data_IF_201591888783
#
_entry.id   IF_201591888783
#
_cell.length_a   1.000
_cell.length_b   1.000
_cell.length_c   1.000
_cell.angle_alpha   90.00
_cell.angle_beta   90.00
_cell.angle_gamma   90.00
#
_symmetry.space_group_name_H-M   'P 1'
#
loop_
_entity.id
_entity.type
_entity.pdbx_description
1 polymer ?
#
# COMPACT_ATOMS: atom_id res chain seq x y z
N UNK A 1 -25.95 -8.28 -4.37
CA UNK A 1 -24.82 -7.42 -4.23
C UNK A 1 -25.65 -6.39 -3.45
N UNK A 2 -24.36 -5.67 -2.66
CA UNK A 2 -24.86 -3.89 -1.59
C UNK A 2 -24.26 -2.59 -2.33
N UNK A 3 -23.05 -3.69 -2.12
CA UNK A 3 -22.02 -2.46 -2.55
C UNK A 3 -20.58 -2.99 -3.66
N UNK A 4 -20.24 -2.43 -4.37
CA UNK A 4 -19.63 -2.37 -5.62
C UNK A 4 -18.23 -1.91 -5.71
N UNK A 5 -17.01 -2.47 -6.10
CA UNK A 5 -15.94 -2.03 -5.99
C UNK A 5 -15.23 -2.01 -7.87
N UNK A 6 -14.14 -1.09 -7.49
CA UNK A 6 -13.36 -1.35 -8.64
C UNK A 6 -11.69 -1.89 -8.17
N UNK A 7 -10.98 -2.66 -9.18
CA UNK A 7 -9.58 -2.92 -9.11
C UNK A 7 -9.05 -2.23 -10.27
N UNK A 8 -7.98 -1.79 -10.10
CA UNK A 8 -6.97 -1.74 -11.23
C UNK A 8 -7.60 -0.84 -12.56
N UNK A 9 -8.53 0.43 -12.37
CA UNK A 9 -9.06 1.17 -13.38
C UNK A 9 -8.04 2.00 -13.64
N UNK A 10 -7.85 2.91 -14.75
CA UNK A 10 -7.42 4.00 -15.31
C UNK A 10 -8.51 5.15 -14.44
N UNK A 11 -7.73 6.48 -14.02
CA UNK A 11 -8.68 7.56 -13.68
C UNK A 11 -10.24 7.70 -15.04
N UNK A 12 -9.60 7.69 -15.77
CA UNK A 12 -10.91 7.94 -17.25
C UNK A 12 -11.62 6.57 -17.03
N UNK A 13 -11.65 5.86 -17.00
CA UNK A 13 -12.28 4.40 -16.67
C UNK A 13 -13.27 4.59 -15.51
N UNK A 14 -12.56 5.18 -14.60
CA UNK A 14 -13.64 5.30 -12.83
C UNK A 14 -14.70 6.30 -13.04
N UNK A 15 -13.73 7.60 -14.08
CA UNK A 15 -14.92 8.57 -14.34
C UNK A 15 -16.43 8.02 -15.50
N UNK A 16 -15.92 7.29 -16.74
CA UNK A 16 -16.92 6.54 -17.36
C UNK A 16 -17.92 5.97 -16.16
N UNK A 17 -17.04 5.16 -16.04
CA UNK A 17 -18.02 4.10 -15.18
C UNK A 17 -19.37 5.37 -13.99
N UNK A 18 -18.70 5.77 -13.58
CA UNK A 18 -19.85 6.91 -12.68
C UNK A 18 -20.73 7.71 -14.03
N UNK A 19 -20.31 7.73 -14.99
CA UNK A 19 -20.92 8.55 -15.98
C UNK A 19 -22.35 7.22 -16.84
N UNK A 20 -21.84 5.99 -16.88
CA UNK A 20 -22.92 5.40 -16.82
C UNK A 20 -23.56 4.90 -16.00
N UNK A 21 -22.96 5.24 -14.70
CA UNK A 21 -23.81 4.57 -13.80
C UNK A 21 -25.10 5.61 -13.06
N UNK A 22 -24.77 6.75 -13.50
CA UNK A 22 -25.61 7.45 -13.35
C UNK A 22 -27.01 7.27 -14.23
N UNK A 23 -26.06 7.74 -15.52
CA UNK A 23 -27.33 7.72 -17.23
C UNK A 23 -28.01 6.27 -16.39
N UNK A 24 -27.62 4.89 -15.78
CA UNK A 24 -28.51 4.01 -15.88
C UNK A 24 -29.15 3.95 -15.07
N UNK A 25 -29.29 4.90 -13.89
CA UNK A 25 -29.50 4.99 -12.14
C UNK A 25 -29.17 3.35 -11.34
N UNK A 26 -28.02 2.71 -11.66
CA UNK A 26 -27.38 1.85 -11.40
C UNK A 26 -25.96 1.95 -9.73
N UNK A 27 -26.07 1.65 -9.06
CA UNK A 27 -25.24 1.85 -8.23
C UNK A 27 -23.60 2.33 -8.55
N UNK A 28 -23.41 2.96 -7.88
CA UNK A 28 -22.10 3.84 -8.53
C UNK A 28 -20.86 3.08 -7.12
N UNK A 29 -19.98 2.48 -7.55
CA UNK A 29 -18.48 2.33 -6.74
C UNK A 29 -18.57 2.65 -5.73
N UNK A 30 -17.92 2.22 -4.14
CA UNK A 30 -17.75 2.95 -3.53
C UNK A 30 -16.28 2.51 -3.25
N UNK A 31 -15.52 2.32 -3.57
CA UNK A 31 -14.22 1.46 -3.58
C UNK A 31 -13.12 1.62 -4.51
N UNK A 32 -11.96 1.75 -4.21
CA UNK A 32 -10.99 1.45 -5.51
C UNK A 32 -10.17 0.56 -4.75
N UNK A 33 -9.64 -0.68 -5.70
CA UNK A 33 -8.64 -1.49 -5.24
C UNK A 33 -7.13 -1.08 -5.70
N UNK A 34 -6.26 -0.04 -5.71
CA UNK A 34 -5.27 0.03 -6.19
C UNK A 34 -3.65 -1.10 -5.45
N UNK A 35 -3.20 -1.40 -6.31
CA UNK A 35 -1.46 -1.42 -5.86
C UNK A 35 -1.01 -0.08 -5.26
N UNK A 36 -0.93 -0.35 -3.87
CA UNK A 36 -0.26 0.74 -3.35
C UNK A 36 0.25 0.41 -1.93
N UNK A 37 1.49 0.98 -1.84
CA UNK A 37 2.15 0.53 -0.61
C UNK A 37 3.39 1.56 -1.01
N UNK A 38 4.31 1.48 -0.08
CA UNK A 38 6.09 2.24 0.12
C UNK A 38 6.99 2.47 -1.22
N UNK A 39 6.90 1.43 -1.82
CA UNK A 39 7.54 1.51 -3.07
C UNK A 39 6.91 1.68 -4.26
N UNK A 40 5.44 1.41 -4.27
CA UNK A 40 4.29 1.57 -5.59
C UNK A 40 3.14 2.60 -5.22
N UNK A 41 3.84 4.01 -5.28
CA UNK A 41 2.88 4.95 -5.21
C UNK A 41 2.46 5.86 -6.28
N UNK A 42 3.35 5.94 -7.59
CA UNK A 42 2.98 6.42 -8.65
C UNK A 42 1.67 6.38 -9.70
N UNK A 43 0.86 5.07 -9.15
CA UNK A 43 -0.71 5.49 -9.67
C UNK A 43 -1.86 6.06 -8.59
N UNK A 44 -0.97 6.37 -7.78
CA UNK A 44 -2.23 6.56 -6.60
C UNK A 44 -2.01 8.10 -5.94
N UNK A 45 -0.61 8.72 -6.35
CA UNK A 45 -0.28 10.06 -5.34
C UNK A 45 -0.21 11.23 -6.94
N UNK A 46 -0.84 11.79 -6.69
CA UNK A 46 -0.80 12.87 -7.90
C UNK A 46 -1.73 13.32 -7.99
N UNK A 47 -2.03 14.64 -8.86
CA UNK A 47 -2.88 15.30 -9.79
C UNK A 47 -3.46 14.21 -10.58
N UNK A 48 -4.46 14.19 -10.99
CA UNK A 48 -5.22 13.48 -12.09
C UNK A 48 -5.66 12.11 -11.68
N UNK A 49 -4.20 11.53 -11.11
CA UNK A 49 -4.52 9.80 -10.78
C UNK A 49 -5.51 9.47 -9.40
N UNK A 50 -4.70 7.92 -9.59
CA UNK A 50 -6.40 7.06 -8.36
C UNK A 50 -6.76 7.44 -7.60
N UNK A 51 -5.80 8.46 -6.62
CA UNK A 51 -6.00 8.65 -5.54
C UNK A 51 -7.26 10.23 -5.63
N UNK A 52 -6.51 10.90 -5.90
CA UNK A 52 -7.71 11.74 -6.56
C UNK A 52 -8.79 11.64 -6.91
N UNK A 53 -9.24 11.02 -8.39
CA UNK A 53 -9.71 10.72 -8.88
C UNK A 53 -11.20 10.04 -7.71
N UNK A 54 -10.53 8.95 -6.67
CA UNK A 54 -11.38 8.47 -6.06
C UNK A 54 -11.73 8.90 -4.80
N UNK A 55 -10.97 10.29 -4.88
CA UNK A 55 -11.81 11.41 -3.36
C UNK A 55 -13.00 12.08 -4.26
N UNK A 56 -12.56 12.48 -5.17
CA UNK A 56 -13.34 13.72 -5.60
C UNK A 56 -15.19 12.50 -6.12
N UNK A 57 -14.74 11.14 -6.23
CA UNK A 57 -16.03 10.44 -6.53
C UNK A 57 -16.59 10.13 -5.45
N UNK A 58 -15.74 10.00 -4.17
CA UNK A 58 -16.59 9.80 -3.14
C UNK A 58 -16.02 8.01 -2.70
N UNK A 59 -14.99 7.64 -3.10
CA UNK A 59 -14.71 6.28 -3.24
C UNK A 59 -13.73 6.04 -2.29
N UNK A 60 -13.32 5.50 -1.47
CA UNK A 60 -12.58 5.10 -0.64
C UNK A 60 -11.60 3.98 -1.13
N UNK A 61 -10.20 3.96 -0.55
CA UNK A 61 -9.24 3.03 -1.34
C UNK A 61 -8.52 2.10 -0.56
N UNK A 62 -8.92 0.61 -1.09
CA UNK A 62 -8.29 -0.57 -0.48
C UNK A 62 -7.31 -1.16 -0.96
N UNK A 63 -6.40 -0.89 -0.74
CA UNK A 63 -4.72 -0.99 -1.18
C UNK A 63 -4.48 -2.58 -1.22
N UNK A 64 -4.24 -3.13 -2.41
CA UNK A 64 -3.28 -4.80 -2.47
C UNK A 64 -1.95 -4.48 -2.53
N UNK A 65 -1.32 -5.38 -2.30
CA UNK A 65 0.47 -5.52 -2.20
C UNK A 65 0.63 -4.99 -1.26
N UNK A 66 0.18 -4.40 0.01
CA UNK A 66 0.19 -3.76 1.10
C UNK A 66 1.54 -3.72 1.56
N UNK A 67 2.29 -4.97 1.70
CA UNK A 67 3.62 -5.04 2.35
C UNK A 67 4.65 -5.80 0.71
N UNK A 68 4.47 -5.23 -0.11
CA UNK A 68 5.35 -5.61 -1.64
C UNK A 68 5.56 -6.76 -1.88
N UNK A 69 4.45 -7.82 -1.38
CA UNK A 69 4.89 -9.13 -1.92
C UNK A 69 5.39 -9.85 -0.66
N UNK A 70 5.65 -9.03 0.51
CA UNK A 70 6.92 -9.50 1.69
C UNK A 70 7.86 -8.69 1.79
N UNK A 71 8.60 -8.03 0.95
CA UNK A 71 9.52 -7.10 0.55
C UNK A 71 9.54 -6.29 1.72
N UNK A 72 8.62 -5.36 2.10
CA UNK A 72 8.84 -4.43 3.01
C UNK A 72 8.87 -5.31 4.25
N UNK A 73 8.46 -6.42 4.63
CA UNK A 73 8.83 -7.26 6.01
C UNK A 73 10.37 -7.33 6.76
N UNK A 74 11.26 -6.67 5.85
CA UNK A 74 12.57 -6.93 6.11
C UNK A 74 13.27 -8.47 5.86
N UNK A 75 12.33 -9.15 5.77
CA UNK A 75 13.18 -10.57 5.53
C UNK A 75 14.09 -10.70 4.42
N UNK A 76 13.96 -10.01 3.25
CA UNK A 76 15.12 -9.79 2.17
C UNK A 76 15.97 -8.92 2.10
N UNK A 77 17.90 -9.47 2.20
CA UNK A 77 18.31 -8.67 2.49
C UNK A 77 19.50 -8.46 1.47
N UNK A 78 19.78 -7.25 1.49
CA UNK A 78 20.68 -6.46 0.30
C UNK A 78 21.88 -7.78 0.19
N UNK A 79 22.21 -8.09 -1.38
CA UNK A 79 23.02 -8.72 -2.08
C UNK A 79 22.74 -10.75 -1.41
N UNK A 80 21.28 -10.62 -0.81
CA UNK A 80 21.36 -12.30 -0.89
C UNK A 80 20.61 -12.80 -2.17
N UNK A 81 20.57 -13.98 -2.18
CA UNK A 81 19.53 -14.42 -3.06
C UNK A 81 18.10 -14.32 -2.49
N UNK A 82 17.02 -14.32 -3.59
CA UNK A 82 15.54 -13.89 -2.90
C UNK A 82 15.24 -15.93 -3.57
N UNK A 83 14.80 -16.60 -2.29
CA UNK A 83 14.43 -17.81 -2.43
C UNK A 83 12.53 -17.83 -2.27
N UNK A 84 12.23 -18.73 -3.12
CA UNK A 84 11.13 -19.29 -2.41
C UNK A 84 9.80 -18.83 -3.02
N UNK A 85 8.42 -18.83 -2.85
CA UNK A 85 7.64 -19.26 -4.15
C UNK A 85 7.34 -17.78 -4.64
N UNK A 86 7.80 -16.97 -3.94
CA UNK A 86 7.45 -15.13 -3.96
C UNK A 86 8.46 -14.58 -4.81
N UNK A 87 9.89 -15.74 -4.70
CA UNK A 87 11.03 -14.69 -5.69
C UNK A 87 10.99 -14.13 -6.75
N UNK A 88 9.94 -14.39 -7.81
CA UNK A 88 9.58 -13.74 -9.34
C UNK A 88 8.73 -12.62 -8.97
N UNK A 89 8.16 -12.50 -7.99
CA UNK A 89 7.00 -11.44 -7.28
C UNK A 89 7.82 -10.02 -6.80
N UNK A 90 9.39 -10.21 -6.36
CA UNK A 90 10.08 -9.34 -5.52
C UNK A 90 11.28 -9.38 -6.19
N UNK A 91 11.41 -9.88 -7.49
CA UNK A 91 12.65 -9.35 -8.13
C UNK A 91 13.00 -7.80 -9.14
N UNK A 92 11.65 -6.78 -8.97
CA UNK A 92 11.79 -5.79 -9.33
C UNK A 92 11.91 -4.91 -8.07
N UNK A 93 11.92 -5.38 -7.03
CA UNK A 93 12.25 -4.29 -6.18
C UNK A 93 13.65 -5.03 -5.26
N UNK A 94 14.57 -5.57 -6.37
CA UNK A 94 16.00 -5.76 -5.26
C UNK A 94 16.70 -4.52 -6.30
N UNK A 95 16.46 -3.14 -5.97
CA UNK A 95 16.84 -2.38 -6.04
C UNK A 95 17.94 -1.54 -5.10
N UNK A 96 18.87 -1.03 -4.75
CA UNK A 96 19.50 -0.27 -4.20
C UNK A 96 18.27 0.86 -2.98
N UNK A 97 17.43 1.63 -4.01
CA UNK A 97 16.68 2.62 -3.45
C UNK A 97 15.87 1.45 -2.80
N UNK A 98 14.68 0.37 -3.08
CA UNK A 98 14.27 -0.03 -2.52
C UNK A 98 14.47 -0.62 -0.86
N UNK A 99 15.67 -1.23 -0.78
CA UNK A 99 16.27 -1.81 -0.04
C UNK A 99 16.62 -0.40 0.92
N UNK A 100 16.83 0.91 0.81
CA UNK A 100 17.04 1.85 1.53
C UNK A 100 15.89 1.90 2.65
N UNK A 101 14.69 2.17 1.52
CA UNK A 101 13.30 1.98 2.19
C UNK A 101 13.07 0.71 3.12
N UNK A 102 13.63 -0.47 2.67
CA UNK A 102 13.48 -1.59 3.78
C UNK A 102 14.03 -1.46 5.17
N UNK A 103 14.90 -0.61 5.12
CA UNK A 103 16.35 -0.34 6.35
C UNK A 103 15.63 0.92 6.97
N UNK A 104 15.09 1.45 6.43
CA UNK A 104 14.15 2.49 7.14
C UNK A 104 13.17 2.20 7.78
N UNK A 105 12.32 1.23 7.09
CA UNK A 105 11.43 0.59 7.73
C UNK A 105 11.67 0.01 9.28
N UNK A 106 12.72 -1.05 9.02
CA UNK A 106 13.40 -1.91 9.91
C UNK A 106 13.95 -0.95 11.18
N UNK A 107 14.38 0.35 11.03
CA UNK A 107 15.09 1.32 12.22
C UNK A 107 13.95 1.40 12.86
N UNK A 108 12.60 2.20 12.23
CA UNK A 108 11.04 2.70 12.48
C UNK A 108 10.79 1.65 13.52
N UNK A 109 10.41 0.48 13.28
CA UNK A 109 10.56 -0.78 13.72
C UNK A 109 10.53 -1.54 15.23
N UNK A 110 12.01 -1.19 14.85
CA UNK A 110 12.78 -1.72 16.24
C UNK A 110 12.91 -0.57 16.84
N UNK A 111 12.27 0.57 16.85
CA UNK A 111 12.45 2.21 17.68
C UNK A 111 11.28 1.65 18.32
N UNK A 112 10.18 1.58 17.86
CA UNK A 112 8.95 0.82 18.26
C UNK A 112 8.59 -0.33 19.07
N UNK A 113 9.59 -1.27 18.57
CA UNK A 113 9.39 -2.89 19.40
C UNK A 113 8.54 -3.96 18.79
N UNK A 114 8.55 -3.31 17.26
CA UNK A 114 7.49 -4.05 16.89
C UNK A 114 8.07 -4.57 15.40
N UNK A 115 7.27 -5.60 14.41
CA UNK A 115 8.02 -6.06 13.62
C UNK A 115 7.67 -5.14 12.55
N UNK A 116 8.64 -5.50 11.53
CA UNK A 116 8.31 -4.27 9.80
C UNK A 116 7.08 -4.24 9.38
N UNK A 117 6.67 -5.03 9.18
CA UNK A 117 5.08 -5.13 8.69
C UNK A 117 4.04 -4.39 9.51
N UNK A 118 4.61 -4.17 10.84
CA UNK A 118 3.44 -3.24 11.06
C UNK A 118 3.62 -1.81 10.95
N UNK A 119 4.80 -1.35 10.93
CA UNK A 119 4.96 0.00 9.91
C UNK A 119 4.80 0.24 8.93
N UNK A 120 4.89 -0.56 7.72
CA UNK A 120 4.82 -0.09 6.76
C UNK A 120 2.91 -0.36 6.26
N UNK A 121 2.08 -1.07 7.37
CA UNK A 121 1.03 -1.04 7.17
C UNK A 121 0.26 0.13 8.20
N UNK A 122 1.24 0.22 9.29
CA UNK A 122 0.34 1.66 9.61
C UNK A 122 0.44 2.77 8.78
N UNK A 123 1.98 3.12 8.22
CA UNK A 123 2.06 4.11 7.27
C UNK A 123 1.03 4.54 6.13
N UNK A 124 0.90 2.93 4.94
CA UNK A 124 -0.62 3.08 4.50
C UNK A 124 -1.98 2.94 4.92
N UNK A 125 -1.79 2.88 6.09
CA UNK A 125 -3.35 2.89 6.85
C UNK A 125 -4.01 4.51 6.79
N UNK A 126 -2.19 4.93 7.42
CA UNK A 126 -2.78 6.66 7.32
C UNK A 126 -2.55 7.18 6.32
N UNK A 127 -2.22 7.05 4.90
CA UNK A 127 -2.82 7.21 3.53
C UNK A 127 -4.12 8.10 3.16
N UNK A 128 -4.25 9.23 2.96
CA UNK A 128 -5.29 10.29 2.22
C UNK A 128 -6.27 9.19 1.68
N UNK A 129 -7.00 8.94 1.50
CA UNK A 129 -8.43 8.22 1.17
C UNK A 129 -8.31 6.47 1.20
N UNK A 130 -7.03 6.33 2.23
CA UNK A 130 -7.57 4.68 2.03
C UNK A 130 -8.12 4.41 3.97
N UNK A 131 -9.24 3.81 3.06
CA UNK A 131 -9.99 2.65 3.97
C UNK A 131 -8.84 1.54 5.22
N UNK A 132 -8.93 0.79 4.13
CA UNK A 132 -8.29 -0.61 5.19
C UNK A 132 -6.77 -0.77 3.62
N UNK A 133 -5.87 -1.01 4.38
CA UNK A 133 -4.77 -1.54 3.41
C UNK A 133 -5.51 -3.05 4.05
N UNK A 134 -5.03 -4.25 2.40
CA UNK A 134 -5.21 -5.71 2.63
C UNK A 134 -4.31 -6.37 2.56
N UNK A 135 -4.07 -6.80 3.86
CA UNK A 135 -3.06 -8.19 4.26
C UNK A 135 -3.01 -9.49 4.96
N UNK A 136 -2.38 -10.46 4.92
CA UNK A 136 -3.13 -11.80 5.07
C UNK A 136 -1.97 -12.56 5.81
N UNK A 137 -2.60 -13.32 6.34
CA UNK A 137 -1.21 -13.99 7.23
C UNK A 137 -1.20 -15.48 6.99
N UNK A 138 -0.68 -16.65 7.22
CA UNK A 138 -0.70 -17.64 6.81
C UNK A 138 -0.79 -18.66 8.11
N UNK A 139 -0.24 -17.93 9.31
CA UNK A 139 -0.02 -18.12 10.47
C UNK A 139 0.27 -16.98 11.54
N UNK A 140 -0.32 -17.39 13.09
CA UNK A 140 -0.01 -16.44 14.52
C UNK A 140 0.99 -15.51 14.31
N UNK A 141 2.34 -16.02 13.81
CA UNK A 141 3.61 -15.01 13.67
C UNK A 141 3.35 -13.93 12.71
N UNK A 142 2.60 -14.53 11.58
CA UNK A 142 2.59 -13.42 10.87
C UNK A 142 1.18 -12.51 10.62
N UNK A 143 -0.05 -13.01 11.61
CA UNK A 143 -1.00 -11.80 11.97
C UNK A 143 -0.81 -11.02 13.41
N UNK A 144 0.10 -11.23 13.73
CA UNK A 144 0.39 -10.37 15.05
C UNK A 144 1.29 -9.21 14.53
N UNK A 145 2.10 -8.82 13.18
CA UNK A 145 2.12 -6.88 13.39
C UNK A 145 1.28 -6.92 12.24
N UNK A 146 0.13 -7.53 11.78
CA UNK A 146 -1.20 -6.72 10.94
C UNK A 146 -2.05 -6.18 12.08
N UNK A 147 -1.80 -7.19 13.28
CA UNK A 147 -2.80 -6.84 14.65
C UNK A 147 -2.18 -5.33 14.86
N UNK A 148 -0.75 -5.50 14.95
CA UNK A 148 -0.18 -4.22 15.89
C UNK A 148 -0.50 -2.96 14.87
N UNK A 149 -0.63 -3.02 13.98
CA UNK A 149 -0.54 -2.13 12.56
C UNK A 149 -1.71 -1.49 12.82
N UNK A 150 -3.08 -1.73 13.78
CA UNK A 150 -4.04 -1.36 13.64
C UNK A 150 -3.99 0.04 14.65
N UNK A 151 -2.85 0.20 15.76
CA UNK A 151 -3.01 0.63 16.78
C UNK A 151 -1.47 1.65 16.96
N UNK A 152 -0.67 0.75 16.36
CA UNK A 152 0.95 1.69 15.91
C UNK A 152 0.75 2.95 15.20
N UNK A 153 1.14 4.16 15.92
CA UNK A 153 1.21 5.74 15.73
C UNK A 153 2.49 6.21 14.96
N UNK A 154 2.59 6.15 14.12
CA UNK A 154 3.87 7.15 13.14
C UNK A 154 4.17 8.74 13.76
N UNK A 155 4.77 9.03 14.18
CA UNK A 155 5.32 9.85 14.25
C UNK A 155 5.03 10.84 13.11
N UNK A 156 4.77 12.13 12.59
CA UNK A 156 4.95 13.09 11.61
C UNK A 156 6.66 12.64 10.90
N UNK A 157 7.63 13.05 11.85
CA UNK A 157 8.36 12.65 11.25
C UNK A 157 9.35 11.27 10.78
N UNK A 158 8.44 10.34 11.34
CA UNK A 158 8.82 8.93 11.13
C UNK A 158 8.21 8.66 9.89
N UNK A 159 6.59 9.49 9.39
CA UNK A 159 6.39 9.57 8.90
C UNK A 159 6.77 9.93 7.53
N UNK A 160 7.34 11.30 7.55
CA UNK A 160 7.99 12.20 6.19
C UNK A 160 9.16 11.55 5.99
N UNK A 161 9.93 10.84 6.91
CA UNK A 161 11.00 9.79 6.73
C UNK A 161 10.87 8.71 5.74
N UNK A 162 9.79 7.81 6.21
CA UNK A 162 9.19 6.47 5.22
C UNK A 162 9.18 7.22 3.99
N UNK A 163 8.62 8.44 3.83
CA UNK A 163 7.66 8.90 2.81
C UNK A 163 9.10 9.51 1.89
N UNK A 164 9.66 10.43 2.26
CA UNK A 164 11.26 10.86 1.77
C UNK A 164 11.97 9.84 0.88
N UNK A 165 12.20 8.77 1.65
CA UNK A 165 12.96 7.44 1.68
C UNK A 165 12.61 6.79 0.23
N UNK A 166 11.27 6.69 0.31
CA UNK A 166 10.55 5.96 -1.12
C UNK A 166 9.93 6.50 -1.91
N UNK A 167 10.30 8.34 -2.04
CA UNK A 167 10.20 8.66 -3.20
C UNK A 167 11.18 8.54 -4.55
N UNK A 168 12.81 8.09 -3.67
CA UNK A 168 13.72 7.68 -4.38
C UNK A 168 13.29 6.41 -5.22
N UNK A 169 12.44 5.66 -4.87
CA UNK A 169 12.50 3.95 -4.76
C UNK A 169 10.99 3.79 -5.71
N UNK A 170 10.42 4.37 -6.23
CA UNK A 170 9.37 5.00 -6.74
C UNK A 170 9.38 4.04 -8.18
N UNK A 171 8.09 3.29 -8.19
CA UNK A 171 7.60 2.45 -9.69
C UNK A 171 7.06 3.05 -10.93
#
# INVERSE_FOLDING_TARGET
IRHVGLSNYTPERIRQWFAIADSQGSARPIVLQPHYNLLHRDDVEGPGLRGQVAAELGMGLMPYFALAAGFLTGKYRRGEPVDGDRAGMVSDYQRPECYDVVDTVVQVAADHGVEPAAVALSWLRDRPGVTAPLASARNLRQLAPIVDALSLELSEEETRALTQVSDAARF
#
